data_IF_438529115596
#
_entry.id   IF_438529115596
#
_cell.length_a   1.000
_cell.length_b   1.000
_cell.length_c   1.000
_cell.angle_alpha   90.00
_cell.angle_beta   90.00
_cell.angle_gamma   90.00
#
_symmetry.space_group_name_H-M   'P 1'
#
loop_
_entity.id
_entity.type
_entity.pdbx_description
1 polymer ?
#
# COMPACT_ATOMS: atom_id res chain seq x y z
N UNK A 1 -7.26 -14.22 -15.06
CA UNK A 1 -6.25 -13.32 -14.56
C UNK A 1 -6.08 -12.98 -13.36
N UNK A 2 -4.28 -13.47 -12.54
CA UNK A 2 -3.79 -13.14 -11.69
C UNK A 2 -4.14 -12.40 -11.04
N UNK A 3 -4.79 -12.45 -9.30
CA UNK A 3 -4.41 -11.19 -8.26
C UNK A 3 -3.02 -10.77 -8.14
N UNK A 4 -2.84 -9.21 -8.20
CA UNK A 4 -1.76 -8.68 -8.26
C UNK A 4 -1.37 -7.65 -7.01
N UNK A 5 -0.07 -7.98 -5.88
CA UNK A 5 0.07 -7.10 -4.70
C UNK A 5 1.34 -6.68 -5.02
N UNK A 6 1.12 -5.00 -4.25
CA UNK A 6 2.35 -4.66 -3.87
C UNK A 6 2.73 -4.15 -2.49
N UNK A 7 3.97 -4.49 -2.21
CA UNK A 7 4.22 -4.79 -0.79
C UNK A 7 5.34 -3.10 -0.42
N UNK A 8 5.23 -2.15 0.70
CA UNK A 8 5.64 -1.13 0.86
C UNK A 8 6.08 -1.16 2.04
N UNK A 9 7.13 -0.99 2.90
CA UNK A 9 7.59 -0.87 3.98
C UNK A 9 8.39 0.69 4.05
N UNK A 10 7.96 0.68 5.43
CA UNK A 10 7.94 2.54 5.79
C UNK A 10 8.95 2.59 7.43
N UNK A 11 9.34 3.21 7.65
CA UNK A 11 9.78 3.92 9.27
C UNK A 11 9.26 5.15 9.15
N UNK A 12 8.28 5.25 10.06
CA UNK A 12 8.19 6.87 10.13
C UNK A 12 8.59 7.21 11.69
N UNK A 13 8.92 8.60 11.76
CA UNK A 13 9.72 9.42 13.03
C UNK A 13 8.29 9.13 13.77
N UNK A 14 8.84 9.09 15.43
CA UNK A 14 7.43 9.11 16.72
C UNK A 14 6.48 10.44 16.18
N UNK A 15 7.29 11.47 15.92
CA UNK A 15 6.57 12.81 15.62
C UNK A 15 5.57 13.00 14.47
N UNK A 16 5.57 11.98 13.48
CA UNK A 16 4.94 12.02 12.32
C UNK A 16 4.09 10.92 12.14
N UNK A 17 4.17 10.11 13.25
CA UNK A 17 3.01 8.93 13.22
C UNK A 17 1.25 9.67 12.93
N UNK A 18 1.38 10.75 13.53
CA UNK A 18 0.06 11.10 13.53
C UNK A 18 -0.69 11.58 12.06
N UNK A 19 0.78 12.50 11.20
CA UNK A 19 0.35 12.96 10.02
C UNK A 19 0.42 11.50 9.06
N UNK A 20 1.16 10.57 9.42
CA UNK A 20 0.89 9.11 8.72
C UNK A 20 -0.71 8.68 8.77
N UNK A 21 -1.13 8.74 10.07
CA UNK A 21 -2.40 8.23 9.88
C UNK A 21 -3.44 8.24 9.11
N UNK A 22 -3.16 10.04 8.86
CA UNK A 22 -4.49 10.70 8.48
C UNK A 22 -4.30 10.47 6.51
N UNK A 23 -2.65 10.12 6.33
CA UNK A 23 -1.74 10.17 4.90
C UNK A 23 -2.79 8.44 4.55
N UNK A 24 -2.69 7.52 5.53
CA UNK A 24 -3.17 6.08 5.47
C UNK A 24 -4.58 6.33 5.40
N UNK A 25 -5.51 6.96 5.86
CA UNK A 25 -6.89 7.56 5.86
C UNK A 25 -7.31 7.49 4.12
N UNK A 26 -6.57 8.50 4.06
CA UNK A 26 -6.87 9.52 2.31
C UNK A 26 -6.47 8.02 1.11
N UNK A 27 -5.27 7.35 1.79
CA UNK A 27 -5.20 6.81 0.45
C UNK A 27 -6.21 5.07 0.57
N UNK A 28 -6.34 4.75 1.69
CA UNK A 28 -7.39 4.27 1.80
C UNK A 28 -8.70 4.14 1.54
N UNK A 29 -9.28 5.48 1.20
CA UNK A 29 -10.36 5.88 0.61
C UNK A 29 -9.95 5.85 -0.92
N UNK A 30 -9.15 6.66 -1.31
CA UNK A 30 -8.21 6.25 -2.98
C UNK A 30 -8.37 4.75 -3.55
N UNK A 31 -7.78 4.03 -2.92
CA UNK A 31 -7.58 2.46 -3.26
C UNK A 31 -9.13 1.80 -2.78
N UNK A 32 -10.16 2.34 -2.33
CA UNK A 32 -11.34 1.58 -2.16
C UNK A 32 -12.04 1.83 -3.67
N UNK A 33 -12.16 3.38 -3.71
CA UNK A 33 -12.29 4.05 -5.21
C UNK A 33 -12.25 3.01 -6.33
N UNK A 34 -10.66 2.67 -6.32
CA UNK A 34 -9.60 2.27 -7.56
C UNK A 34 -10.26 0.81 -7.49
N UNK A 35 -10.92 0.44 -7.13
CA UNK A 35 -11.33 -1.39 -6.95
C UNK A 35 -9.97 -2.15 -6.39
N UNK A 36 -9.27 -1.06 -5.55
CA UNK A 36 -7.64 -2.00 -4.29
C UNK A 36 -8.46 -2.51 -3.44
N UNK A 37 -8.03 -3.33 -2.70
CA UNK A 37 -7.90 -3.94 -1.20
C UNK A 37 -6.78 -3.56 -0.38
N UNK A 38 -6.48 -2.39 0.43
CA UNK A 38 -5.40 -1.81 1.31
C UNK A 38 -5.14 -2.35 2.86
N UNK A 39 -4.49 -2.72 3.29
CA UNK A 39 -3.78 -3.10 4.35
C UNK A 39 -2.60 -2.20 5.14
N UNK A 40 -2.31 -2.16 6.06
CA UNK A 40 -1.26 -1.80 6.80
C UNK A 40 -1.16 -2.46 8.22
N UNK A 41 0.10 -2.94 8.31
CA UNK A 41 0.35 -3.23 9.89
C UNK A 41 1.64 -3.13 10.31
N UNK A 42 1.06 -2.55 11.62
CA UNK A 42 2.68 -2.56 12.44
C UNK A 42 3.51 -3.82 13.19
N UNK A 43 5.12 -3.36 12.93
CA UNK A 43 5.80 -4.41 13.43
C UNK A 43 5.63 -4.29 15.00
N UNK A 44 5.42 -5.79 15.34
CA UNK A 44 5.23 -5.56 17.22
C UNK A 44 6.35 -5.27 17.85
N UNK A 45 7.53 -5.53 17.14
CA UNK A 45 8.89 -5.57 17.21
C UNK A 45 9.92 -4.20 17.14
N UNK A 46 9.01 -3.24 16.49
CA UNK A 46 9.84 -1.91 16.21
C UNK A 46 8.69 -0.99 15.75
N UNK A 47 8.32 -0.33 17.36
CA UNK A 47 7.25 0.71 16.81
C UNK A 47 7.68 1.66 15.79
N UNK A 48 6.78 2.26 15.15
CA UNK A 48 6.42 3.33 13.94
C UNK A 48 7.16 2.61 12.83
N UNK A 49 7.28 0.96 12.34
CA UNK A 49 7.72 0.63 11.04
C UNK A 49 6.23 -0.26 10.78
N UNK A 50 6.41 0.27 9.32
CA UNK A 50 4.62 -0.29 9.24
C UNK A 50 5.05 -0.79 7.61
N UNK A 51 4.05 -1.70 7.59
CA UNK A 51 4.31 -2.80 6.19
C UNK A 51 2.87 -2.26 5.37
N UNK A 52 2.61 -2.03 4.43
CA UNK A 52 1.60 -1.62 3.17
C UNK A 52 0.97 -2.81 2.53
N UNK A 53 0.20 -3.11 2.32
CA UNK A 53 0.15 -4.18 1.04
C UNK A 53 -1.15 -3.56 0.49
N UNK A 54 -1.33 -3.68 -0.61
CA UNK A 54 -2.29 -3.09 -1.81
C UNK A 54 -2.24 -4.24 -2.77
N UNK A 55 -3.43 -4.49 -3.22
CA UNK A 55 -3.77 -5.64 -3.74
C UNK A 55 -5.19 -5.48 -4.76
N UNK A 56 -5.46 -5.83 -6.31
CA UNK A 56 -5.95 -5.74 -7.32
C UNK A 56 -6.14 -6.91 -8.04
N UNK A 57 -7.09 -7.36 -8.69
CA UNK A 57 -7.64 -8.24 -9.48
C UNK A 57 -6.36 -8.44 -10.25
N UNK A 58 -6.36 -7.45 -10.96
CA UNK A 58 -4.81 -7.62 -12.11
C UNK A 58 -4.03 -7.02 -11.55
N UNK A 59 -3.28 -6.69 -12.52
CA UNK A 59 -1.82 -6.10 -12.46
C UNK A 59 -1.62 -4.57 -12.99
N UNK A 60 -2.84 -4.23 -14.12
CA UNK A 60 -2.82 -3.28 -14.57
C UNK A 60 -3.95 -2.58 -13.69
N UNK A 61 -4.92 -2.84 -12.91
CA UNK A 61 -5.36 -2.00 -12.17
C UNK A 61 -4.81 -1.52 -10.69
N UNK A 62 -4.11 -2.59 -10.44
CA UNK A 62 -3.04 -1.95 -9.66
C UNK A 62 -1.81 -1.24 -9.93
N UNK A 63 -1.36 -1.43 -11.28
CA UNK A 63 -0.11 -0.38 -11.08
C UNK A 63 -1.15 1.35 -11.28
N UNK A 64 -2.08 1.35 -12.44
CA UNK A 64 -2.81 2.92 -12.38
C UNK A 64 -3.10 3.10 -10.73
N UNK A 65 -3.95 2.92 -10.23
CA UNK A 65 -3.92 2.98 -8.95
C UNK A 65 -3.21 3.46 -8.14
N UNK A 66 -2.08 2.69 -7.79
CA UNK A 66 -0.75 3.36 -7.57
C UNK A 66 -0.30 4.55 -7.60
N UNK A 67 -0.31 4.48 -8.95
CA UNK A 67 0.64 5.73 -9.73
C UNK A 67 -0.85 7.01 -9.95
N UNK A 68 -1.78 7.15 -9.53
CA UNK A 68 -2.94 7.88 -9.19
C UNK A 68 -3.01 8.12 -7.95
N UNK A 69 -2.84 7.36 -7.08
CA UNK A 69 -2.58 7.46 -5.18
C UNK A 69 -1.74 8.93 -4.95
N UNK A 70 -2.14 9.07 -3.83
CA UNK A 70 -2.03 10.74 -3.12
C UNK A 70 -0.41 10.24 -2.25
N UNK A 71 0.39 11.22 -2.54
CA UNK A 71 1.75 10.59 -2.12
C UNK A 71 2.58 9.39 -2.69
N UNK A 72 2.20 9.38 -3.86
CA UNK A 72 2.92 8.03 -4.44
C UNK A 72 3.96 7.83 -3.73
N UNK A 73 4.63 6.76 -3.29
CA UNK A 73 5.96 6.41 -2.33
C UNK A 73 7.07 6.46 -3.32
N UNK A 74 8.29 6.60 -2.67
CA UNK A 74 9.51 6.82 -3.93
C UNK A 74 9.87 5.45 -4.27
N UNK A 75 10.16 5.48 -5.45
CA UNK A 75 10.73 4.11 -5.60
C UNK A 75 10.42 3.31 -6.52
N UNK A 76 10.96 2.33 -7.11
CA UNK A 76 10.67 1.30 -8.21
C UNK A 76 9.28 0.66 -7.52
N UNK A 77 7.93 0.60 -8.54
CA UNK A 77 6.50 -0.48 -7.79
C UNK A 77 7.07 -1.65 -8.18
N UNK A 78 6.85 -2.48 -7.46
CA UNK A 78 7.31 -3.99 -7.62
C UNK A 78 5.99 -5.02 -7.75
N UNK A 79 5.71 -5.65 -8.09
CA UNK A 79 3.91 -6.28 -8.41
C UNK A 79 4.08 -7.48 -8.29
N UNK A 80 3.76 -8.46 -7.51
CA UNK A 80 4.01 -9.80 -7.45
C UNK A 80 2.37 -10.26 -7.91
N UNK A 81 2.65 -11.34 -8.77
CA UNK A 81 1.57 -12.07 -9.16
C UNK A 81 1.50 -13.03 -8.33
N UNK A 82 -0.22 -13.67 -8.03
CA UNK A 82 -0.53 -14.78 -6.71
C UNK A 82 -0.20 -16.12 -7.70
N UNK A 83 0.48 -16.79 -7.43
CA UNK A 83 0.58 -18.22 -7.87
C UNK A 83 -0.59 -19.19 -7.25
N UNK A 84 -1.07 -19.69 -8.28
CA UNK A 84 -1.68 -20.86 -8.35
C UNK A 84 -1.12 -22.37 -8.26
N UNK A 85 -1.39 -22.90 -7.26
CA UNK A 85 -0.53 -24.38 -7.14
C UNK A 85 -1.56 -25.51 -6.43
#
# INVERSE_FOLDING_TARGET
MSRALTIQRTTIPPSERERYMKRLAERAAHYAGAKCRFWVFEDPGLRNAFVEFTEADDAATLAEAVASAPEPGSGPLRIYHQVEF
#
